data_IF_851044717927
#
_entry.id   IF_851044717927
#
_cell.length_a   1.000
_cell.length_b   1.000
_cell.length_c   1.000
_cell.angle_alpha   90.00
_cell.angle_beta   90.00
_cell.angle_gamma   90.00
#
_symmetry.space_group_name_H-M   'P 1'
#
loop_
_entity.id
_entity.type
_entity.pdbx_description
1 polymer ?
#
# COMPACT_ATOMS: atom_id res chain seq x y z
N UNK A 1 3.15 19.37 5.44
CA UNK A 1 2.07 18.12 5.75
C UNK A 1 2.36 16.98 5.38
N UNK A 2 2.50 15.64 6.08
CA UNK A 2 2.47 14.72 5.27
C UNK A 2 1.06 14.33 4.32
N UNK A 3 1.69 13.47 3.32
CA UNK A 3 0.11 13.59 2.64
C UNK A 3 -0.83 12.04 3.28
N UNK A 4 -0.56 11.67 4.12
CA UNK A 4 -0.97 10.96 5.32
C UNK A 4 -1.77 11.57 5.87
N UNK A 5 -2.21 12.63 5.76
CA UNK A 5 -2.83 13.26 6.72
C UNK A 5 -4.03 13.96 6.13
N UNK A 6 -3.88 14.49 4.41
CA UNK A 6 -4.76 15.00 3.41
C UNK A 6 -5.94 14.05 3.61
N UNK A 7 -5.36 12.75 2.72
CA UNK A 7 -6.00 11.85 2.12
C UNK A 7 -6.63 10.67 3.25
N UNK A 8 -6.27 10.67 4.57
CA UNK A 8 -6.41 10.05 6.18
C UNK A 8 -7.03 9.11 5.72
N UNK A 9 -8.39 9.57 5.52
CA UNK A 9 -9.79 8.91 5.46
C UNK A 9 -9.85 7.88 4.33
N UNK A 10 -9.53 8.16 2.99
CA UNK A 10 -9.25 7.38 1.88
C UNK A 10 -8.67 6.48 2.30
N UNK A 11 -7.35 6.48 2.82
CA UNK A 11 -6.11 5.66 3.00
C UNK A 11 -6.54 4.60 3.95
N UNK A 12 -7.14 5.37 5.47
CA UNK A 12 -7.64 4.24 6.28
C UNK A 12 -8.81 3.27 5.30
N UNK A 13 -9.96 3.94 4.94
CA UNK A 13 -10.50 3.29 4.02
C UNK A 13 -10.44 1.86 3.05
N UNK A 14 -9.17 2.33 2.29
CA UNK A 14 -8.18 0.79 1.68
C UNK A 14 -7.61 -0.07 2.95
N UNK A 15 -7.00 0.33 3.99
CA UNK A 15 -6.89 -0.43 4.86
C UNK A 15 -8.28 -1.27 5.78
N UNK A 16 -9.16 -0.71 5.79
CA UNK A 16 -9.92 -1.31 6.36
C UNK A 16 -10.75 -2.45 5.48
N UNK A 17 -10.77 -2.14 3.76
CA UNK A 17 -11.58 -2.67 3.05
C UNK A 17 -10.16 -4.53 2.95
N UNK A 18 -8.80 -4.06 2.82
CA UNK A 18 -7.89 -5.07 3.34
C UNK A 18 -8.16 -6.18 4.43
N UNK A 19 -8.19 -5.51 5.44
CA UNK A 19 -8.53 -5.87 6.66
C UNK A 19 -9.46 -7.11 6.34
N UNK A 20 -10.98 -6.50 5.72
CA UNK A 20 -11.86 -7.27 5.59
C UNK A 20 -11.64 -8.71 4.83
N UNK A 21 -10.49 -8.40 3.83
CA UNK A 21 -10.08 -9.38 3.18
C UNK A 21 -9.42 -10.75 3.58
N UNK A 22 -8.04 -10.13 4.29
CA UNK A 22 -7.48 -11.06 5.29
C UNK A 22 -8.47 -12.06 6.84
N UNK A 23 -9.88 -11.08 6.50
CA UNK A 23 -10.50 -12.00 7.63
C UNK A 23 -11.28 -13.03 6.97
N UNK A 24 -11.46 -12.57 5.48
CA UNK A 24 -12.44 -13.33 4.53
C UNK A 24 -11.98 -14.93 3.94
N UNK A 25 -10.41 -14.56 4.36
CA UNK A 25 -8.95 -15.39 3.63
C UNK A 25 -9.17 -16.59 5.24
N UNK A 26 -9.20 -16.18 5.79
CA UNK A 26 -8.73 -16.60 7.79
C UNK A 26 -10.58 -17.62 7.59
N UNK A 27 -11.85 -17.03 7.49
CA UNK A 27 -12.78 -17.35 7.59
C UNK A 27 -13.38 -18.86 6.26
N UNK A 28 -12.54 -18.53 5.08
CA UNK A 28 -12.58 -19.49 4.01
C UNK A 28 -11.66 -20.89 4.20
N UNK A 29 -10.35 -20.64 5.20
CA UNK A 29 -9.63 -21.43 5.71
C UNK A 29 -10.16 -22.46 6.52
N UNK A 30 -10.92 -22.16 7.62
CA UNK A 30 -11.55 -22.28 8.75
C UNK A 30 -12.80 -23.14 8.49
N UNK A 31 -13.26 -22.84 7.39
CA UNK A 31 -14.83 -23.20 6.30
C UNK A 31 -13.66 -24.60 5.92
N UNK A 32 -12.80 -24.68 5.53
CA UNK A 32 -12.41 -25.81 4.23
C UNK A 32 -12.42 -25.35 2.53
N UNK A 33 -12.35 -24.19 2.52
CA UNK A 33 -13.12 -24.04 0.87
C UNK A 33 -12.03 -24.34 0.37
N UNK A 34 -12.35 -24.76 -1.07
CA UNK A 34 -11.78 -25.46 -2.22
C UNK A 34 -10.44 -24.50 -2.19
N UNK A 35 -9.07 -24.88 -2.73
CA UNK A 35 -7.63 -24.23 -2.69
C UNK A 35 -8.33 -23.38 -3.84
N UNK A 36 -8.37 -23.40 -5.23
CA UNK A 36 -8.77 -22.32 -6.14
C UNK A 36 -9.59 -21.01 -5.59
N UNK A 37 -10.88 -21.09 -4.72
CA UNK A 37 -11.16 -20.30 -3.77
C UNK A 37 -10.47 -19.62 -3.24
N UNK A 38 -9.17 -20.18 -1.96
CA UNK A 38 -8.74 -18.95 -1.58
C UNK A 38 -7.29 -18.68 -2.43
N UNK A 39 -6.97 -19.28 -3.68
CA UNK A 39 -6.35 -18.31 -4.42
C UNK A 39 -6.38 -17.15 -4.82
N UNK A 40 -8.09 -16.86 -5.80
CA UNK A 40 -8.39 -15.99 -5.94
C UNK A 40 -8.22 -14.48 -4.84
N UNK A 41 -8.86 -15.40 -3.52
CA UNK A 41 -8.94 -14.26 -2.36
C UNK A 41 -7.50 -13.86 -2.14
N UNK A 42 -6.54 -14.42 -1.74
CA UNK A 42 -5.02 -14.40 -1.73
C UNK A 42 -4.59 -13.45 -3.09
N UNK A 43 -5.11 -13.41 -4.27
CA UNK A 43 -5.09 -12.81 -5.59
C UNK A 43 -5.15 -11.35 -5.50
N UNK A 44 -6.47 -11.65 -5.14
CA UNK A 44 -7.43 -10.33 -4.73
C UNK A 44 -6.68 -9.27 -3.71
N UNK A 45 -6.55 -9.81 -2.68
CA UNK A 45 -5.93 -9.40 -1.02
C UNK A 45 -4.29 -9.04 -1.82
N UNK A 46 -3.37 -9.64 -2.42
CA UNK A 46 -2.15 -9.11 -3.04
C UNK A 46 -2.15 -7.92 -4.28
N UNK A 47 -3.49 -7.78 -4.83
CA UNK A 47 -3.61 -6.55 -5.67
C UNK A 47 -4.01 -5.42 -4.89
N UNK A 48 -5.08 -5.63 -3.77
CA UNK A 48 -5.37 -4.37 -2.81
C UNK A 48 -4.05 -4.07 -2.54
N UNK A 49 -3.36 -4.61 -1.72
CA UNK A 49 -2.62 -4.35 -1.15
C UNK A 49 -1.15 -3.53 -1.82
N UNK A 50 -0.88 -4.00 -3.30
CA UNK A 50 0.22 -3.14 -4.50
C UNK A 50 -0.30 -1.89 -4.77
N UNK A 51 -1.80 -2.07 -4.64
CA UNK A 51 -2.93 -0.47 -5.41
C UNK A 51 -2.21 0.70 -4.13
N UNK A 52 -2.32 -0.20 -2.94
CA UNK A 52 -2.59 0.98 -2.26
C UNK A 52 -0.90 1.35 -1.52
N UNK A 53 -0.06 0.70 -2.22
CA UNK A 53 1.39 1.18 -2.11
C UNK A 53 2.18 1.81 -3.29
N UNK A 54 1.38 1.66 -3.95
CA UNK A 54 1.85 2.71 -5.54
C UNK A 54 1.06 3.72 -5.22
N UNK A 55 -0.16 3.87 -4.51
CA UNK A 55 -0.54 5.12 -4.46
C UNK A 55 0.02 6.19 -3.03
N UNK A 56 0.77 5.11 -2.01
CA UNK A 56 1.75 5.91 -1.34
C UNK A 56 2.26 6.42 -2.03
N UNK A 57 3.60 5.82 -2.41
CA UNK A 57 4.81 5.89 -3.32
C UNK A 57 4.56 7.12 -4.29
N UNK A 58 3.09 7.45 -5.00
CA UNK A 58 2.88 8.25 -5.54
C UNK A 58 2.81 9.69 -5.25
N UNK A 59 2.38 9.82 -4.26
CA UNK A 59 1.81 10.91 -2.59
C UNK A 59 3.14 11.17 -2.19
N UNK A 60 4.27 10.59 -1.91
CA UNK A 60 5.52 10.49 -1.50
C UNK A 60 6.18 11.22 -2.36
N UNK A 61 6.36 11.10 -4.12
CA UNK A 61 7.03 11.64 -4.88
C UNK A 61 7.07 12.52 -5.00
N UNK A 62 5.52 13.27 -5.37
CA UNK A 62 5.06 14.76 -5.15
C UNK A 62 5.17 15.17 -4.28
N UNK A 63 5.08 15.31 -3.05
CA UNK A 63 5.32 16.33 -1.93
C UNK A 63 6.61 16.28 -1.41
N UNK A 64 7.52 15.05 -1.24
CA UNK A 64 9.02 15.10 -0.46
C UNK A 64 9.61 14.95 -1.88
N UNK A 65 9.59 14.94 -3.09
CA UNK A 65 10.77 15.23 -4.00
C UNK A 65 10.48 16.27 -5.13
N UNK A 66 8.91 16.06 -5.96
CA UNK A 66 8.86 17.46 -6.62
C UNK A 66 8.60 18.50 -6.21
N UNK A 67 7.84 18.70 -4.73
CA UNK A 67 7.53 19.88 -4.20
C UNK A 67 8.08 20.18 -2.72
N UNK A 68 9.42 19.27 -3.08
CA UNK A 68 10.38 19.86 -1.77
C UNK A 68 10.58 21.27 -1.39
N UNK A 69 10.76 21.98 -0.62
CA UNK A 69 11.80 23.42 -0.25
C UNK A 69 12.53 23.22 -0.21
N UNK A 70 13.97 22.62 0.01
CA UNK A 70 15.46 22.48 -0.07
C UNK A 70 15.48 21.41 -1.00
N UNK A 71 17.21 21.24 -1.30
CA UNK A 71 17.69 20.25 -1.82
C UNK A 71 18.14 19.05 -0.81
N UNK A 72 18.16 19.13 0.16
CA UNK A 72 18.35 18.29 1.01
C UNK A 72 16.89 17.42 1.42
N UNK A 73 16.06 17.94 1.68
CA UNK A 73 14.50 17.17 1.87
C UNK A 73 14.21 16.97 0.81
N UNK A 74 14.62 17.17 -0.83
CA UNK A 74 14.30 16.54 -2.14
C UNK A 74 15.53 14.87 -2.41
N UNK A 75 16.55 15.33 -1.71
CA UNK A 75 17.61 13.94 -1.60
C UNK A 75 16.96 12.80 -0.45
N UNK A 76 16.55 13.67 0.48
CA UNK A 76 15.90 12.30 1.63
C UNK A 76 14.63 11.71 1.31
N UNK A 77 14.00 12.43 0.33
CA UNK A 77 12.53 11.88 0.23
C UNK A 77 13.06 11.03 -1.39
N UNK A 78 13.75 11.37 -2.09
CA UNK A 78 14.37 10.47 -2.91
C UNK A 78 15.06 9.02 -2.65
N UNK A 79 16.42 9.16 -1.53
CA UNK A 79 16.29 7.97 -0.58
C UNK A 79 15.35 7.34 0.15
N UNK A 80 14.36 7.46 0.59
CA UNK A 80 13.44 6.68 1.18
C UNK A 80 12.57 6.05 -0.28
N UNK A 81 12.24 6.62 -1.06
CA UNK A 81 11.33 6.00 -2.04
C UNK A 81 12.26 4.80 -3.03
N UNK A 82 13.85 5.19 -2.95
CA UNK A 82 14.68 4.01 -3.38
C UNK A 82 14.59 2.69 -3.03
N UNK A 83 14.92 3.13 -1.44
CA UNK A 83 14.32 1.97 -1.03
C UNK A 83 13.33 1.06 -0.88
N UNK A 84 11.85 1.92 -0.78
CA UNK A 84 11.12 1.43 -0.72
C UNK A 84 10.89 0.49 -2.14
N UNK A 85 10.95 0.82 -3.43
CA UNK A 85 10.94 0.44 -4.61
C UNK A 85 12.00 -0.54 -4.70
N UNK A 86 12.67 -0.70 -3.76
CA UNK A 86 13.38 -2.17 -4.12
C UNK A 86 12.91 -3.64 -3.31
N UNK A 87 12.07 -2.68 -2.49
CA UNK A 87 11.35 -4.02 -1.89
C UNK A 87 10.33 -4.15 -2.36
N UNK A 88 9.59 -3.30 -3.22
CA UNK A 88 8.34 -3.31 -4.03
C UNK A 88 8.59 -4.26 -4.96
N UNK A 89 9.46 -3.93 -6.03
CA UNK A 89 10.11 -4.47 -7.01
C UNK A 89 10.71 -6.27 -6.83
N UNK A 90 10.59 -6.26 -5.74
CA UNK A 90 10.72 -8.03 -5.15
C UNK A 90 9.96 -8.82 -5.14
#
# INVERSE_FOLDING_TARGET
MSHTIRDKEKLIARVRRLKGQIEGIERALEAEKPCGEILRQLASARGAMSGLTAEVMEDHLREHVLHAETDADRRQGGEELIEVIRTYMK
#
